data_IF_145603065541
#
_entry.id   IF_145603065541
#
_cell.length_a   1.000
_cell.length_b   1.000
_cell.length_c   1.000
_cell.angle_alpha   90.00
_cell.angle_beta   90.00
_cell.angle_gamma   90.00
#
_symmetry.space_group_name_H-M   'P 1'
#
loop_
_entity.id
_entity.type
_entity.pdbx_description
1 polymer ?
#
# COMPACT_ATOMS: atom_id res chain seq x y z
N UNK A 1 -20.70 -12.16 26.12
CA UNK A 1 -19.30 -11.57 25.63
C UNK A 1 -18.37 -11.08 26.90
N UNK A 2 -17.36 -11.75 26.11
CA UNK A 2 -16.17 -11.21 27.54
C UNK A 2 -16.00 -10.08 28.18
N UNK A 3 -15.79 -10.26 29.58
CA UNK A 3 -15.82 -8.81 29.84
C UNK A 3 -14.12 -8.57 29.62
N UNK A 4 -14.57 -7.12 29.20
CA UNK A 4 -13.16 -6.08 28.57
C UNK A 4 -12.37 -5.16 29.63
N UNK A 5 -12.35 -5.84 30.94
CA UNK A 5 -12.01 -5.51 32.30
C UNK A 5 -10.29 -5.36 32.59
N UNK A 6 -9.81 -6.33 31.52
CA UNK A 6 -8.30 -6.87 31.84
C UNK A 6 -7.37 -6.37 30.58
N UNK A 7 -6.25 -6.11 30.88
CA UNK A 7 -5.29 -5.41 30.13
C UNK A 7 -5.37 -6.44 28.68
N UNK A 8 -5.11 -5.71 27.65
CA UNK A 8 -4.90 -6.71 26.67
C UNK A 8 -4.04 -7.80 26.61
N UNK A 9 -3.80 -9.11 26.32
CA UNK A 9 -2.94 -10.16 25.83
C UNK A 9 -1.94 -10.19 24.84
N UNK A 10 -2.63 -9.14 23.84
CA UNK A 10 -1.42 -9.15 22.90
C UNK A 10 -1.86 -7.14 22.15
N UNK A 11 -0.69 -7.03 21.67
CA UNK A 11 -1.11 -5.31 21.22
C UNK A 11 -0.01 -5.75 19.76
N UNK A 12 -0.69 -5.18 19.07
CA UNK A 12 -0.66 -5.30 17.48
C UNK A 12 -0.14 -3.76 17.19
N UNK A 13 1.27 -3.59 16.42
CA UNK A 13 1.65 -2.17 16.26
C UNK A 13 1.17 -2.44 14.33
N UNK A 14 0.40 -1.94 14.27
CA UNK A 14 -0.25 -1.08 12.43
C UNK A 14 0.55 -0.12 12.02
N UNK A 15 1.33 -0.38 11.03
CA UNK A 15 1.75 0.38 10.13
C UNK A 15 0.54 1.17 9.22
N UNK A 16 0.30 2.24 9.06
CA UNK A 16 0.18 3.10 7.72
C UNK A 16 0.68 4.48 6.98
N UNK A 17 0.95 4.67 6.17
CA UNK A 17 1.52 5.89 5.66
C UNK A 17 0.51 6.86 5.40
N UNK A 18 -0.98 6.67 5.01
CA UNK A 18 -1.84 7.35 5.06
C UNK A 18 -2.46 7.88 6.11
N UNK A 19 -3.09 9.16 5.97
CA UNK A 19 -3.73 9.84 7.13
C UNK A 19 -5.51 9.01 7.48
N UNK A 20 -5.67 9.24 8.80
CA UNK A 20 -6.82 8.13 9.19
C UNK A 20 -8.40 8.88 8.20
N UNK A 21 -8.26 9.77 7.86
CA UNK A 21 -9.38 10.78 7.28
C UNK A 21 -9.39 10.69 5.72
N UNK A 22 -8.43 9.77 5.28
CA UNK A 22 -8.41 9.05 4.27
C UNK A 22 -9.30 7.70 3.99
N UNK A 23 -9.50 7.32 2.26
CA UNK A 23 -10.64 6.00 2.40
C UNK A 23 -9.92 4.87 3.18
N UNK A 24 -8.30 4.72 2.73
CA UNK A 24 -7.44 3.66 3.95
C UNK A 24 -7.49 3.96 5.03
N UNK A 25 -7.37 4.97 5.77
CA UNK A 25 -6.86 5.34 6.76
C UNK A 25 -8.54 5.09 7.76
N UNK A 26 -9.51 5.35 7.23
CA UNK A 26 -10.67 5.17 7.36
C UNK A 26 -11.32 3.47 7.76
N UNK A 27 -10.76 2.80 6.51
CA UNK A 27 -10.53 0.72 6.49
C UNK A 27 -9.70 0.53 8.02
N UNK A 28 -8.62 1.18 8.12
CA UNK A 28 -7.83 0.27 8.68
C UNK A 28 -8.26 0.75 10.12
N UNK A 29 -9.17 2.33 10.30
CA UNK A 29 -9.64 1.58 11.50
C UNK A 29 -10.75 1.37 11.98
N UNK A 30 -11.48 1.21 10.61
CA UNK A 30 -12.72 -0.12 11.09
C UNK A 30 -12.30 -1.58 11.48
N UNK A 31 -11.08 -1.40 10.66
CA UNK A 31 -10.16 -3.42 10.63
C UNK A 31 -9.86 -3.11 12.39
N UNK A 32 -9.41 -2.18 13.02
CA UNK A 32 -9.17 -1.83 14.06
C UNK A 32 -9.96 -2.60 15.30
N UNK A 33 -11.41 -1.18 15.17
CA UNK A 33 -12.21 -1.44 15.77
C UNK A 33 -12.61 -3.17 15.73
N UNK A 34 -12.79 -3.35 14.67
CA UNK A 34 -13.62 -4.90 14.74
C UNK A 34 -12.85 -6.21 15.16
N UNK A 35 -11.23 -5.79 15.07
CA UNK A 35 -10.23 -6.97 15.44
C UNK A 35 -10.54 -6.76 17.05
N UNK A 36 -10.66 -5.53 17.55
CA UNK A 36 -10.82 -5.29 19.40
C UNK A 36 -12.35 -5.46 20.01
N UNK A 37 -13.17 -5.25 18.97
CA UNK A 37 -14.58 -5.94 19.32
C UNK A 37 -14.67 -7.23 19.22
N UNK A 38 -14.33 -8.15 18.50
CA UNK A 38 -14.38 -9.84 17.52
C UNK A 38 -13.66 -10.57 19.55
N UNK A 39 -12.35 -10.01 19.56
CA UNK A 39 -11.42 -10.86 20.55
C UNK A 39 -11.77 -10.44 21.69
N UNK A 40 -12.88 -9.50 21.67
CA UNK A 40 -13.55 -8.94 23.63
C UNK A 40 -12.34 -8.26 24.17
N UNK A 41 -11.60 -7.60 23.56
CA UNK A 41 -10.56 -6.68 24.03
C UNK A 41 -9.00 -7.61 24.19
N UNK A 42 -9.03 -8.62 24.08
CA UNK A 42 -7.81 -9.41 24.24
C UNK A 42 -6.68 -8.81 23.40
N UNK A 43 -7.05 -8.64 21.96
CA UNK A 43 -5.92 -8.10 21.27
C UNK A 43 -6.84 -6.43 20.97
N UNK A 44 -5.58 -5.62 20.94
CA UNK A 44 -5.29 -4.04 20.77
C UNK A 44 -4.53 -3.80 19.74
N UNK A 45 -5.43 -3.00 18.82
CA UNK A 45 -4.45 -2.51 17.35
C UNK A 45 -4.22 -1.29 17.95
N UNK A 46 -2.38 -0.78 17.90
CA UNK A 46 -1.88 0.38 18.01
C UNK A 46 -2.14 0.70 16.47
N UNK A 47 -2.64 1.36 15.96
CA UNK A 47 -2.52 1.99 14.49
C UNK A 47 -2.04 3.01 14.42
N UNK A 48 -0.69 2.80 13.73
CA UNK A 48 0.84 4.05 13.29
C UNK A 48 0.13 4.57 12.33
N UNK A 49 -0.70 5.81 11.75
CA UNK A 49 -1.09 6.52 10.79
C UNK A 49 0.14 7.66 10.33
N UNK A 50 -0.27 8.31 9.46
CA UNK A 50 0.35 8.96 8.37
C UNK A 50 1.72 8.91 8.22
N UNK A 51 2.62 7.69 8.14
CA UNK A 51 4.19 7.36 8.14
C UNK A 51 4.61 7.44 9.72
N UNK A 52 4.26 7.48 10.52
CA UNK A 52 4.70 7.71 11.69
C UNK A 52 5.74 6.64 12.03
N UNK A 53 5.81 5.49 11.43
CA UNK A 53 6.69 4.80 11.45
C UNK A 53 7.87 4.47 10.16
N UNK A 54 7.64 5.33 9.34
CA UNK A 54 8.41 5.46 8.00
C UNK A 54 7.14 5.42 7.03
N UNK A 55 8.32 5.32 5.84
CA UNK A 55 7.72 4.77 4.38
C UNK A 55 7.36 3.29 3.94
N UNK A 56 6.43 3.42 3.32
CA UNK A 56 6.29 2.07 3.11
C UNK A 56 7.40 1.09 2.92
N UNK A 57 8.66 1.26 2.36
CA UNK A 57 10.09 0.60 2.28
C UNK A 57 10.55 0.42 3.64
N UNK A 58 10.74 1.35 4.37
CA UNK A 58 11.04 1.37 5.97
C UNK A 58 10.49 0.45 6.85
N UNK A 59 9.07 0.24 6.51
CA UNK A 59 8.22 -0.22 7.45
C UNK A 59 8.39 -2.15 6.96
N UNK A 60 8.12 -2.15 5.48
CA UNK A 60 8.52 -3.62 5.16
C UNK A 60 10.03 -4.26 5.46
N UNK A 61 11.02 -3.45 5.11
CA UNK A 61 12.33 -3.71 5.81
C UNK A 61 12.48 -4.05 7.29
N UNK A 62 11.67 -3.23 8.24
CA UNK A 62 11.52 -3.14 9.70
C UNK A 62 10.58 -4.53 10.06
N UNK A 63 9.62 -5.19 9.22
CA UNK A 63 8.60 -6.65 8.88
C UNK A 63 9.60 -7.95 9.03
N UNK A 64 10.88 -7.84 7.85
CA UNK A 64 11.50 -8.92 6.64
C UNK A 64 12.16 -8.67 7.69
N UNK A 65 12.85 -7.63 8.63
CA UNK A 65 14.06 -7.79 9.54
C UNK A 65 13.97 -8.42 11.06
N UNK A 66 12.54 -8.95 10.79
CA UNK A 66 11.94 -9.13 12.42
C UNK A 66 12.04 -8.19 13.50
N UNK A 67 12.15 -6.96 13.38
CA UNK A 67 12.94 -5.71 14.13
C UNK A 67 12.24 -6.03 15.54
N UNK A 68 10.53 -6.54 15.77
CA UNK A 68 9.69 -6.42 16.87
C UNK A 68 8.79 -5.13 16.57
N UNK A 69 9.03 -4.12 15.71
CA UNK A 69 9.11 -2.68 15.65
C UNK A 69 7.43 -2.41 15.25
N UNK A 70 7.11 -3.75 14.27
CA UNK A 70 6.04 -3.93 13.48
C UNK A 70 4.95 -5.15 13.22
N UNK A 71 4.03 -4.95 13.46
CA UNK A 71 3.52 -6.73 13.49
C UNK A 71 2.45 -6.82 12.58
N UNK A 72 1.70 -5.71 11.93
CA UNK A 72 0.89 -5.22 10.76
C UNK A 72 1.62 -4.37 10.13
N UNK A 73 0.49 -4.05 8.51
CA UNK A 73 1.19 -3.17 7.64
C UNK A 73 0.29 -3.34 7.15
N UNK A 74 -0.37 -2.26 6.18
CA UNK A 74 -0.98 -1.48 5.22
C UNK A 74 0.27 -1.08 4.05
N UNK A 75 0.09 -1.94 2.85
CA UNK A 75 0.95 -1.32 1.71
C UNK A 75 0.92 -1.53 0.32
N UNK A 76 1.31 -0.90 -0.03
CA UNK A 76 0.84 -1.13 -1.60
C UNK A 76 1.38 -2.24 -2.02
N UNK A 77 0.26 -3.30 -2.86
CA UNK A 77 0.85 -4.96 -3.05
C UNK A 77 1.87 -5.18 -4.21
N UNK A 78 2.52 -3.73 -5.12
CA UNK A 78 3.31 -4.02 -5.95
C UNK A 78 4.92 -3.34 -5.05
N UNK A 79 4.90 -2.80 -3.76
CA UNK A 79 5.94 -2.89 -3.38
C UNK A 79 6.43 -3.78 -3.24
N UNK A 80 6.18 -5.18 -3.06
CA UNK A 80 6.73 -6.63 -2.30
C UNK A 80 6.99 -7.09 -3.32
N UNK A 81 7.43 -6.69 -5.25
CA UNK A 81 8.04 -6.96 -6.58
C UNK A 81 9.42 -6.56 -6.09
N UNK A 82 9.53 -5.43 -4.89
CA UNK A 82 11.32 -5.52 -4.26
C UNK A 82 11.89 -6.36 -3.62
N UNK A 83 11.12 -7.29 -3.30
CA UNK A 83 11.44 -8.83 -2.58
C UNK A 83 11.18 -9.55 -3.28
N UNK A 84 10.76 -10.04 -4.68
CA UNK A 84 11.17 -10.89 -5.37
C UNK A 84 9.28 -11.70 -5.71
N UNK A 85 8.48 -10.90 -4.80
CA UNK A 85 6.79 -11.07 -5.21
C UNK A 85 6.29 -10.91 -6.46
N UNK A 86 6.58 -11.63 -7.96
CA UNK A 86 6.09 -11.20 -8.86
C UNK A 86 4.71 -11.31 -9.00
N UNK A 87 3.86 -11.90 -8.67
CA UNK A 87 2.39 -11.84 -8.82
C UNK A 87 1.95 -10.88 -7.83
N UNK A 88 1.87 -10.07 -7.41
CA UNK A 88 1.50 -8.78 -6.39
C UNK A 88 1.65 -7.63 -7.59
N UNK A 89 2.84 -7.79 -8.37
CA UNK A 89 3.13 -6.74 -9.45
C UNK A 89 2.45 -6.87 -10.78
N UNK A 90 1.56 -8.19 -10.90
CA UNK A 90 0.77 -7.92 -11.90
C UNK A 90 -0.73 -6.75 -11.83
N UNK A 91 -1.03 -6.64 -10.18
CA UNK A 91 -1.92 -5.77 -9.65
C UNK A 91 -1.77 -4.40 -10.09
N UNK A 92 -0.40 -4.17 -10.28
CA UNK A 92 -0.21 -2.40 -10.67
C UNK A 92 -0.08 -2.50 -12.50
N UNK A 93 -0.35 -3.18 -13.36
CA UNK A 93 -0.34 -3.28 -14.18
C UNK A 93 -1.55 -2.87 -14.75
N UNK A 94 -1.36 -1.64 -15.88
CA UNK A 94 -2.85 -0.61 -16.64
C UNK A 94 -3.52 -1.53 -16.97
N UNK A 95 -5.15 -1.32 -16.46
CA UNK A 95 -6.18 -1.69 -17.25
C UNK A 95 -6.57 -3.34 -16.78
N UNK A 96 -5.47 -3.65 -15.83
CA UNK A 96 -5.50 -5.23 -15.16
C UNK A 96 -7.02 -5.63 -14.88
N UNK A 97 -7.70 -4.67 -14.18
CA UNK A 97 -8.71 -4.57 -13.54
C UNK A 97 -9.80 -3.28 -14.72
N UNK A 98 -10.87 -4.24 -15.23
CA UNK A 98 -11.90 -3.25 -15.78
C UNK A 98 -12.99 -2.30 -15.20
N UNK A 99 -13.22 -2.97 -13.93
CA UNK A 99 -13.85 -1.92 -13.33
C UNK A 99 -13.74 -2.44 -11.47
N UNK A 100 -14.30 -1.91 -10.71
CA UNK A 100 -14.41 -2.09 -9.17
C UNK A 100 -14.54 -3.95 -8.58
N UNK A 101 -16.03 -4.03 -9.25
CA UNK A 101 -16.56 -4.97 -9.43
C UNK A 101 -15.66 -6.19 -9.72
N UNK A 102 -14.97 -6.04 -10.64
CA UNK A 102 -14.23 -7.48 -11.30
C UNK A 102 -12.65 -7.51 -10.60
N UNK A 103 -12.19 -6.13 -9.75
CA UNK A 103 -11.22 -6.12 -8.65
C UNK A 103 -12.01 -7.00 -7.81
N UNK A 104 -13.10 -6.73 -7.11
CA UNK A 104 -13.60 -7.45 -5.95
C UNK A 104 -14.40 -8.99 -6.27
N UNK A 105 -14.27 -9.34 -7.27
CA UNK A 105 -14.04 -10.88 -8.01
C UNK A 105 -13.07 -11.86 -7.79
N UNK A 106 -11.83 -10.56 -8.19
CA UNK A 106 -10.60 -11.48 -7.83
C UNK A 106 -10.34 -11.13 -6.49
N UNK A 107 -10.20 -10.10 -5.55
CA UNK A 107 -10.23 -10.81 -4.43
C UNK A 107 -10.63 -11.53 -3.23
N UNK A 108 -11.78 -12.13 -3.78
CA UNK A 108 -12.37 -13.12 -3.34
C UNK A 108 -12.67 -14.29 -3.51
N UNK A 109 -11.58 -14.45 -4.49
CA UNK A 109 -11.00 -15.87 -5.00
C UNK A 109 -9.82 -16.51 -4.87
N UNK A 110 -9.89 -17.75 -5.14
CA UNK A 110 -9.09 -18.22 -4.74
C UNK A 110 -7.45 -18.56 -5.64
N UNK A 111 -7.36 -17.65 -6.44
CA UNK A 111 -6.60 -16.66 -6.93
C UNK A 111 -5.98 -15.76 -6.61
N UNK A 112 -6.67 -14.86 -5.47
CA UNK A 112 -5.95 -13.82 -4.56
C UNK A 112 -5.54 -14.51 -3.40
N UNK A 113 -6.37 -15.74 -2.68
CA UNK A 113 -5.51 -16.10 -1.92
C UNK A 113 -4.21 -16.65 -2.35
N UNK A 114 -3.66 -17.69 -3.42
CA UNK A 114 -2.53 -18.04 -3.81
C UNK A 114 -1.65 -16.49 -4.57
N UNK A 115 -2.36 -15.32 -4.49
CA UNK A 115 -1.29 -14.01 -4.80
C UNK A 115 -0.86 -13.77 -3.05
N UNK A 116 -1.92 -13.62 -2.47
CA UNK A 116 -1.72 -13.53 -0.94
C UNK A 116 -0.45 -14.30 0.20
N UNK A 117 -0.20 -15.78 -0.70
CA UNK A 117 0.36 -16.67 0.12
C UNK A 117 1.82 -16.47 -0.82
N UNK A 118 2.24 -15.40 -1.73
CA UNK A 118 3.03 -15.61 -2.39
C UNK A 118 4.60 -15.06 -1.53
N UNK A 119 3.88 -14.80 -0.72
CA UNK A 119 5.16 -13.76 0.63
C UNK A 119 5.60 -15.20 1.49
N UNK A 120 4.46 -15.92 1.55
CA UNK A 120 4.84 -17.09 2.61
C UNK A 120 5.86 -18.07 1.76
N UNK A 121 5.24 -18.48 0.78
CA UNK A 121 5.98 -19.35 -0.51
C UNK A 121 7.41 -18.69 -0.55
N UNK A 122 7.66 -17.43 -0.95
CA UNK A 122 9.32 -16.65 -0.80
C UNK A 122 10.04 -16.72 0.29
N UNK A 123 9.38 -17.30 1.87
CA UNK A 123 9.94 -17.43 2.71
C UNK A 123 10.31 -15.93 3.43
N UNK A 124 9.58 -14.98 3.03
CA UNK A 124 9.48 -13.54 3.44
C UNK A 124 9.52 -13.39 4.61
N UNK A 125 8.75 -14.58 5.55
CA UNK A 125 7.92 -14.40 7.07
C UNK A 125 7.13 -13.27 6.95
N UNK A 126 6.07 -13.15 6.30
CA UNK A 126 5.12 -12.27 5.95
C UNK A 126 4.08 -12.69 5.36
N UNK A 127 3.10 -12.55 5.91
CA UNK A 127 1.63 -13.56 5.55
C UNK A 127 0.87 -12.18 5.12
N UNK A 128 0.08 -12.51 3.64
CA UNK A 128 -0.66 -11.83 2.88
C UNK A 128 -2.47 -12.08 3.99
N UNK A 129 -3.41 -10.90 3.93
CA UNK A 129 -4.07 -11.33 4.87
C UNK A 129 -5.78 -10.89 3.73
N UNK A 130 -5.53 -9.93 3.47
CA UNK A 130 -6.64 -9.99 2.45
C UNK A 130 -6.14 -8.35 1.54
N UNK A 131 -7.20 -8.08 0.39
CA UNK A 131 -6.73 -6.79 -0.17
C UNK A 131 -7.52 -5.91 0.29
N UNK A 132 -6.86 -4.47 0.24
CA UNK A 132 -7.95 -3.38 -0.12
C UNK A 132 -8.09 -2.72 -1.42
N UNK A 133 -9.00 -1.95 -1.60
CA UNK A 133 -9.23 -1.38 -2.68
C UNK A 133 -9.16 0.37 -2.94
N UNK A 134 -8.26 1.14 -3.53
CA UNK A 134 -8.49 2.86 -3.12
C UNK A 134 -9.30 3.21 -4.20
N UNK A 135 -9.60 2.65 -5.25
CA UNK A 135 -10.14 2.97 -6.61
C UNK A 135 -8.87 3.00 -7.78
N UNK A 136 -9.58 4.12 -8.81
CA UNK A 136 -8.35 4.25 -9.97
C UNK A 136 -7.31 4.92 -10.40
N UNK A 137 -6.23 4.85 -10.47
CA UNK A 137 -4.79 5.65 -9.87
C UNK A 137 -5.30 6.52 -11.63
N UNK A 138 -4.81 7.73 -11.63
CA UNK A 138 -4.83 8.83 -12.27
C UNK A 138 -3.91 9.54 -12.09
N UNK A 139 -3.22 10.43 -13.54
CA UNK A 139 -2.32 11.57 -13.40
C UNK A 139 -2.74 12.59 -12.51
N UNK A 140 -1.87 13.20 -11.65
CA UNK A 140 -2.51 14.77 -11.49
C UNK A 140 -1.03 15.35 -11.37
N UNK A 141 -1.31 16.63 -12.38
CA UNK A 141 0.01 17.21 -12.31
C UNK A 141 -0.28 18.56 -12.51
N UNK A 142 0.95 19.14 -12.58
CA UNK A 142 1.07 20.70 -11.74
C UNK A 142 0.62 21.23 -13.60
N UNK A 143 0.60 20.78 -14.76
CA UNK A 143 0.39 21.45 -16.01
C UNK A 143 -0.51 20.57 -16.52
N UNK A 144 -1.69 21.03 -17.46
CA UNK A 144 -2.34 20.42 -17.96
C UNK A 144 -1.65 19.22 -18.85
N UNK A 145 -2.35 17.82 -18.94
CA UNK A 145 -2.19 17.28 -19.54
C UNK A 145 -3.73 16.55 -20.90
N UNK A 146 -3.26 16.67 -21.98
CA UNK A 146 -4.22 16.67 -22.71
C UNK A 146 -4.47 15.34 -23.50
N UNK A 147 -3.21 14.76 -24.27
CA UNK A 147 -2.67 13.75 -24.84
C UNK A 147 -1.20 12.67 -24.03
N UNK A 148 -1.07 12.18 -25.01
CA UNK A 148 0.04 11.25 -24.26
C UNK A 148 1.41 11.74 -24.62
N UNK A 149 1.19 12.64 -25.72
CA UNK A 149 2.58 13.32 -26.12
C UNK A 149 2.77 14.34 -24.57
N UNK A 150 1.59 15.03 -24.44
CA UNK A 150 2.12 16.01 -23.02
C UNK A 150 2.61 15.43 -21.93
N UNK A 151 3.08 14.53 -21.80
CA UNK A 151 3.82 13.20 -20.57
C UNK A 151 5.31 13.44 -20.96
N UNK A 152 5.33 13.66 -22.01
CA UNK A 152 6.63 13.40 -22.51
C UNK A 152 8.04 14.14 -21.91
N UNK A 153 9.00 13.72 -20.86
CA UNK A 153 9.94 14.22 -20.48
C UNK A 153 9.17 14.79 -18.83
N UNK A 154 8.13 15.15 -18.77
CA UNK A 154 7.51 15.06 -17.54
C UNK A 154 8.02 14.55 -16.25
N UNK A 155 8.80 14.96 -15.02
CA UNK A 155 9.34 14.20 -14.12
C UNK A 155 7.74 13.85 -13.31
N UNK A 156 7.03 12.41 -13.44
CA UNK A 156 6.52 11.88 -12.87
C UNK A 156 6.94 10.77 -11.87
N UNK A 157 6.13 11.57 -10.30
CA UNK A 157 6.30 10.86 -9.23
C UNK A 157 5.93 9.28 -9.18
N UNK A 158 6.64 8.33 -8.87
CA UNK A 158 6.50 6.98 -8.57
C UNK A 158 6.59 6.05 -7.07
N UNK A 159 5.82 5.14 -6.55
CA UNK A 159 6.81 4.66 -5.82
C UNK A 159 7.74 3.27 -6.12
N UNK A 160 8.36 2.80 -5.07
CA UNK A 160 9.70 1.88 -5.43
C UNK A 160 9.80 0.80 -6.11
N UNK A 161 8.41 0.52 -7.03
CA UNK A 161 7.96 -0.86 -7.98
C UNK A 161 8.70 -0.70 -9.37
N UNK A 162 9.02 -1.68 -10.03
CA UNK A 162 9.40 -1.66 -11.54
C UNK A 162 8.17 -1.55 -12.17
N UNK A 163 7.02 -2.22 -11.90
CA UNK A 163 5.62 -2.18 -12.69
C UNK A 163 5.58 -0.50 -13.16
N UNK A 164 5.58 0.33 -11.97
CA UNK A 164 5.19 1.60 -11.94
C UNK A 164 6.02 2.64 -12.95
N UNK A 165 7.44 2.27 -12.78
CA UNK A 165 8.70 2.95 -13.19
C UNK A 165 8.49 2.12 -14.61
N UNK A 166 8.32 1.10 -14.89
CA UNK A 166 8.29 0.87 -16.86
C UNK A 166 6.88 1.59 -17.08
N UNK A 167 5.89 1.79 -16.10
CA UNK A 167 4.66 2.41 -16.94
C UNK A 167 4.74 3.54 -17.28
N UNK A 168 5.77 4.48 -16.42
CA UNK A 168 5.63 6.00 -16.82
C UNK A 168 6.38 5.69 -17.61
N UNK A 169 7.50 5.35 -17.74
CA UNK A 169 8.71 5.54 -18.65
C UNK A 169 8.12 5.04 -19.96
N UNK A 170 7.39 4.09 -20.31
CA UNK A 170 6.75 3.54 -21.50
C UNK A 170 5.63 4.61 -21.83
N UNK A 171 5.16 5.82 -21.15
CA UNK A 171 4.49 6.75 -21.42
C UNK A 171 5.37 7.85 -22.09
N UNK A 172 6.73 8.01 -21.70
CA UNK A 172 8.22 8.50 -22.56
C UNK A 172 8.44 9.59 -21.68
N UNK A 173 8.01 9.64 -20.31
CA UNK A 173 7.91 10.38 -18.82
C UNK A 173 9.03 10.09 -18.25
N UNK A 174 9.72 10.61 -17.49
CA UNK A 174 11.07 10.40 -16.42
C UNK A 174 10.51 9.75 -15.17
N UNK A 175 10.55 8.43 -14.63
CA UNK A 175 9.43 8.19 -13.22
C UNK A 175 11.19 8.43 -12.33
N UNK A 176 10.63 9.05 -11.88
CA UNK A 176 10.67 9.80 -10.36
C UNK A 176 10.24 8.98 -9.26
N UNK A 177 11.33 7.91 -8.61
CA UNK A 177 11.16 7.46 -6.96
C UNK A 177 11.03 8.19 -6.20
N UNK A 178 9.82 8.62 -5.47
CA UNK A 178 9.82 9.62 -3.87
C UNK A 178 8.67 8.82 -2.89
N UNK A 179 8.89 8.51 -2.24
CA UNK A 179 8.63 8.36 -0.76
C UNK A 179 6.75 8.83 -0.86
N UNK A 180 5.70 8.74 -0.40
CA UNK A 180 4.71 8.85 -0.52
C UNK A 180 4.72 10.43 0.66
N UNK A 181 4.96 10.04 1.60
CA UNK A 181 5.26 11.23 2.81
C UNK A 181 6.40 12.68 2.18
N UNK A 182 6.87 11.74 1.16
CA UNK A 182 7.59 12.92 0.78
C UNK A 182 7.39 13.77 -0.29
N UNK A 183 5.74 13.41 -1.29
CA UNK A 183 5.58 13.41 -2.33
C UNK A 183 4.95 15.12 -1.81
N UNK A 184 4.75 15.58 -1.15
CA UNK A 184 4.08 17.16 -1.20
C UNK A 184 5.04 18.14 -1.12
N UNK A 185 5.92 17.47 -0.68
CA UNK A 185 7.24 18.43 -0.68
C UNK A 185 7.67 18.89 -2.14
N UNK A 186 8.04 16.84 -2.79
CA UNK A 186 8.63 16.95 -4.02
C UNK A 186 7.81 17.81 -4.92
N UNK A 187 6.85 17.94 -5.07
CA UNK A 187 5.88 19.16 -5.99
C UNK A 187 5.68 20.55 -5.66
N UNK A 188 5.73 20.80 -4.51
CA UNK A 188 5.93 21.87 -3.94
C UNK A 188 7.24 22.82 -4.69
N UNK A 189 8.52 22.18 -4.67
CA UNK A 189 10.09 22.37 -4.45
C UNK A 189 9.87 21.94 -6.08
N UNK A 190 9.58 21.42 -7.15
CA UNK A 190 9.67 21.23 -8.06
C UNK A 190 10.62 20.32 -8.89
N UNK A 191 10.52 19.46 -8.05
CA UNK A 191 11.22 17.85 -7.94
C UNK A 191 10.51 17.67 -8.70
N UNK A 192 9.40 17.30 -8.78
CA UNK A 192 8.58 16.04 -9.80
C UNK A 192 7.49 17.61 -10.24
N UNK A 193 6.73 16.71 -11.65
CA UNK A 193 5.86 17.76 -12.10
C UNK A 193 4.46 17.20 -11.99
N UNK A 194 4.45 16.20 -11.38
CA UNK A 194 3.23 15.19 -11.02
C UNK A 194 3.21 13.61 -10.38
N UNK A 195 2.18 13.02 -10.04
CA UNK A 195 1.96 11.70 -9.79
C UNK A 195 0.56 10.96 -10.08
#
# INVERSE_FOLDING_TARGET
VPDASGDPEVTLVYAEVNPLDTIVGQTDTAFKEKVEELSGGSIKVDLQASGVLGAEADVLDAMLGHSGTVDMARLSASSLTNYGATKAGLLALPYVFSSREHFWKFAKSDVAQEFLSETEDLGLGIKGLTYGEEGFRHFFTVKPVNALEDLKGMKLRVSSDPVMVGTVESFGANATVVAFTELYSALQTGVVDGA
#
